data_IF_722076289023
#
_entry.id   IF_722076289023
#
_cell.length_a   1.000
_cell.length_b   1.000
_cell.length_c   1.000
_cell.angle_alpha   90.00
_cell.angle_beta   90.00
_cell.angle_gamma   90.00
#
_symmetry.space_group_name_H-M   'P 1'
#
loop_
_entity.id
_entity.type
_entity.pdbx_description
1 polymer ?
#
# COMPACT_ATOMS: atom_id res chain seq x y z
N UNK A 1 5.12 -20.60 -14.19
CA UNK A 1 5.47 -19.31 -15.42
C UNK A 1 5.77 -17.96 -14.62
N UNK A 2 7.04 -18.02 -14.24
CA UNK A 2 7.61 -16.73 -13.78
C UNK A 2 7.49 -15.49 -14.39
N UNK A 3 6.56 -14.64 -14.19
CA UNK A 3 6.46 -13.22 -14.90
C UNK A 3 7.26 -12.01 -14.91
N UNK A 4 8.43 -12.19 -13.65
CA UNK A 4 9.10 -11.12 -13.46
C UNK A 4 10.34 -11.41 -12.68
N UNK A 5 11.73 -11.25 -12.98
CA UNK A 5 13.08 -11.65 -12.49
C UNK A 5 13.42 -10.16 -11.49
N UNK A 6 12.48 -9.57 -11.55
CA UNK A 6 12.93 -8.18 -10.62
C UNK A 6 12.80 -8.18 -8.83
N UNK A 7 14.38 -8.07 -8.52
CA UNK A 7 14.53 -8.25 -6.99
C UNK A 7 14.09 -6.78 -6.31
N UNK A 8 14.35 -5.61 -6.85
CA UNK A 8 14.70 -4.32 -6.23
C UNK A 8 14.58 -3.70 -7.91
N UNK A 9 13.88 -2.13 -7.56
CA UNK A 9 13.32 -1.24 -8.62
C UNK A 9 14.41 -0.42 -8.83
N UNK A 10 14.82 0.85 -8.39
CA UNK A 10 16.36 1.20 -8.78
C UNK A 10 16.22 2.19 -7.38
N UNK A 11 17.95 2.47 -7.24
CA UNK A 11 18.65 3.49 -5.79
C UNK A 11 17.94 5.31 -6.31
N UNK A 12 17.69 5.57 -7.85
CA UNK A 12 17.53 6.97 -7.79
C UNK A 12 16.25 6.99 -8.53
N UNK A 13 15.56 7.83 -8.21
CA UNK A 13 14.52 8.34 -9.29
C UNK A 13 14.24 9.86 -9.93
N UNK A 14 14.97 9.86 -10.73
CA UNK A 14 14.72 10.98 -11.38
C UNK A 14 13.89 11.46 -12.68
N UNK A 15 13.05 10.36 -12.69
CA UNK A 15 12.35 10.09 -14.04
C UNK A 15 10.75 9.62 -13.69
N UNK A 16 10.56 9.43 -13.08
CA UNK A 16 8.60 8.90 -12.52
C UNK A 16 7.78 10.23 -13.27
N UNK A 17 8.22 11.79 -13.37
CA UNK A 17 7.94 12.90 -13.22
C UNK A 17 5.94 12.76 -14.13
N UNK A 18 5.87 11.46 -14.98
CA UNK A 18 4.73 11.48 -15.61
C UNK A 18 4.17 10.20 -15.35
N UNK A 19 4.39 9.39 -14.20
CA UNK A 19 4.07 8.47 -14.27
C UNK A 19 2.78 8.43 -13.54
N UNK A 20 1.70 7.94 -13.52
CA UNK A 20 0.30 7.48 -13.27
C UNK A 20 -0.17 6.60 -13.02
N UNK A 21 0.52 5.27 -13.54
CA UNK A 21 0.29 4.24 -13.17
C UNK A 21 1.50 3.49 -13.04
N UNK A 22 1.74 2.31 -11.82
CA UNK A 22 3.25 1.36 -11.88
C UNK A 22 2.10 -0.04 -11.50
N UNK A 23 2.72 -0.56 -12.40
CA UNK A 23 1.89 -2.19 -12.36
C UNK A 23 3.19 -2.85 -12.16
N UNK A 24 3.25 -3.99 -11.23
CA UNK A 24 4.05 -5.12 -10.93
C UNK A 24 3.69 -6.10 -10.37
N UNK A 25 2.75 -6.55 -10.23
CA UNK A 25 1.34 -7.37 -10.14
C UNK A 25 2.52 -8.94 -10.98
N UNK A 26 2.39 -9.71 -9.88
CA UNK A 26 3.15 -10.66 -10.25
C UNK A 26 4.74 -10.78 -10.29
N UNK A 27 5.71 -9.85 -9.80
CA UNK A 27 7.01 -9.88 -9.88
C UNK A 27 7.21 -10.66 -8.60
N UNK A 28 7.33 -11.73 -8.83
CA UNK A 28 7.19 -13.10 -7.15
C UNK A 28 8.84 -12.74 -6.97
N UNK A 29 9.96 -12.27 -7.63
CA UNK A 29 10.87 -12.38 -7.38
C UNK A 29 11.46 -10.59 -6.62
N UNK A 30 10.64 -9.73 -6.29
CA UNK A 30 10.48 -8.52 -5.75
C UNK A 30 10.75 -8.57 -4.25
N UNK A 31 11.81 -7.99 -3.56
CA UNK A 31 11.77 -7.71 -2.04
C UNK A 31 11.51 -7.02 -1.34
N UNK A 32 11.63 -5.60 -2.20
CA UNK A 32 11.34 -4.19 -1.51
C UNK A 32 10.57 -3.38 -2.30
N UNK A 33 10.19 -2.43 -2.63
CA UNK A 33 9.36 -1.27 -3.74
C UNK A 33 10.53 -0.17 -3.74
N UNK A 34 10.66 0.40 -4.60
CA UNK A 34 11.43 1.91 -4.52
C UNK A 34 10.94 2.42 -4.21
N UNK A 35 11.41 4.10 -3.73
CA UNK A 35 11.19 4.94 -3.51
C UNK A 35 10.17 6.35 -4.17
N UNK A 36 8.91 6.02 -3.43
CA UNK A 36 7.83 6.95 -3.89
C UNK A 36 7.63 8.42 -4.07
N UNK A 37 8.86 9.19 -3.18
CA UNK A 37 8.98 10.45 -2.63
C UNK A 37 8.87 11.70 -4.22
N UNK A 38 9.52 11.25 -5.27
CA UNK A 38 9.71 11.78 -6.03
C UNK A 38 8.35 11.54 -7.21
N UNK A 39 7.50 11.24 -7.01
CA UNK A 39 6.33 10.54 -7.95
C UNK A 39 4.79 11.42 -7.98
N UNK A 40 5.27 12.55 -8.16
CA UNK A 40 3.87 13.84 -7.94
C UNK A 40 3.27 13.71 -8.98
N UNK A 41 2.62 12.34 -9.83
CA UNK A 41 1.52 12.20 -10.29
C UNK A 41 1.04 10.77 -10.24
N UNK A 42 1.48 10.37 -9.30
CA UNK A 42 1.27 8.50 -9.18
C UNK A 42 0.05 8.47 -8.61
N UNK A 43 -0.92 7.68 -9.43
CA UNK A 43 -2.50 7.32 -8.98
C UNK A 43 -2.55 5.83 -8.75
N UNK A 44 -2.34 4.81 -9.50
CA UNK A 44 -2.03 4.06 -9.31
C UNK A 44 -0.79 3.14 -9.24
N UNK A 45 -0.94 2.22 -7.89
CA UNK A 45 -0.09 1.17 -7.49
C UNK A 45 -0.36 -0.15 -7.52
N UNK A 46 -0.20 -1.00 -8.15
CA UNK A 46 -0.55 -2.26 -8.42
C UNK A 46 0.50 -3.47 -8.06
N UNK A 47 1.09 -4.19 -7.42
CA UNK A 47 1.46 -5.04 -6.47
C UNK A 47 0.89 -6.31 -6.28
N UNK A 48 0.24 -6.94 -6.49
CA UNK A 48 -0.75 -8.00 -6.82
C UNK A 48 0.02 -9.31 -6.69
N UNK A 49 0.34 -9.85 -6.21
CA UNK A 49 1.22 -11.44 -6.40
C UNK A 49 2.25 -10.89 -6.29
N UNK A 50 2.93 -10.26 -5.78
CA UNK A 50 3.97 -10.42 -5.63
C UNK A 50 4.43 -11.12 -4.20
N UNK A 51 4.37 -12.07 -4.25
CA UNK A 51 4.60 -13.41 -3.25
C UNK A 51 5.96 -12.94 -1.97
N UNK A 52 7.19 -12.87 -2.90
CA UNK A 52 8.45 -12.54 -2.18
C UNK A 52 8.42 -10.95 -1.59
N UNK A 53 7.99 -10.11 -1.21
CA UNK A 53 7.39 -8.94 -0.90
C UNK A 53 7.46 -8.93 0.36
N UNK A 54 8.63 -8.52 0.98
CA UNK A 54 8.72 -8.66 2.71
C UNK A 54 8.47 -7.27 3.15
N UNK A 55 8.49 -6.19 2.51
CA UNK A 55 8.57 -4.68 2.88
C UNK A 55 7.93 -3.55 1.91
N UNK A 56 7.63 -2.84 2.07
CA UNK A 56 7.08 -1.73 1.16
C UNK A 56 8.28 -0.50 1.84
N UNK A 57 8.79 0.28 0.95
CA UNK A 57 9.97 1.59 1.07
C UNK A 57 8.81 2.81 1.81
N UNK A 58 9.08 3.56 3.09
CA UNK A 58 8.44 4.00 4.29
C UNK A 58 7.54 5.60 3.34
N UNK A 59 8.30 5.65 2.37
CA UNK A 59 7.17 6.78 1.20
C UNK A 59 6.15 6.15 1.23
N UNK A 60 5.57 5.02 1.13
CA UNK A 60 4.31 4.86 -0.09
C UNK A 60 3.58 5.16 1.23
N UNK A 61 3.73 5.11 2.78
CA UNK A 61 3.01 5.81 3.54
C UNK A 61 2.54 6.94 3.45
N UNK A 62 3.56 7.67 2.39
CA UNK A 62 3.06 9.80 2.62
C UNK A 62 2.92 9.89 1.34
N UNK A 63 2.09 8.91 0.36
CA UNK A 63 1.50 9.34 -0.92
C UNK A 63 0.16 10.59 -0.89
N UNK A 64 0.52 11.21 -0.02
CA UNK A 64 -0.69 12.79 0.44
C UNK A 64 -1.62 12.75 -0.91
N UNK A 65 -1.42 12.85 -2.00
CA UNK A 65 -1.72 13.67 -3.33
C UNK A 65 -2.35 13.10 -4.12
N UNK A 66 -2.27 11.83 -4.46
CA UNK A 66 -2.26 11.20 -5.86
C UNK A 66 -2.78 9.85 -5.93
N UNK A 67 -2.16 8.94 -5.33
CA UNK A 67 -2.50 7.57 -5.09
C UNK A 67 -4.04 7.24 -4.81
N UNK A 68 -4.88 7.05 -5.49
CA UNK A 68 -5.95 6.35 -5.70
C UNK A 68 -6.33 5.12 -5.06
N UNK A 69 -5.04 4.42 -5.67
CA UNK A 69 -5.55 2.36 -5.81
C UNK A 69 -4.23 2.07 -5.08
N UNK A 70 -4.44 1.35 -4.13
CA UNK A 70 -3.44 0.68 -3.77
C UNK A 70 -3.58 -1.01 -3.85
N UNK A 71 -2.74 -1.80 -4.32
CA UNK A 71 -3.32 -3.43 -4.28
C UNK A 71 -2.14 -3.97 -4.28
N UNK A 72 -1.78 -5.12 -3.02
CA UNK A 72 -1.15 -5.72 -2.14
C UNK A 72 -1.42 -7.08 -2.21
N UNK A 73 -3.16 -7.23 -3.13
CA UNK A 73 -3.51 -8.40 -2.72
C UNK A 73 -2.38 -9.61 -3.14
N UNK A 74 -2.55 -11.05 -2.22
CA UNK A 74 -1.78 -11.76 -2.29
C UNK A 74 -0.07 -11.60 -2.25
N UNK A 75 0.25 -10.75 -1.43
CA UNK A 75 1.73 -10.38 -1.20
C UNK A 75 1.73 -11.23 0.14
N UNK A 76 2.06 -12.41 -0.18
CA UNK A 76 2.00 -13.66 0.84
C UNK A 76 3.37 -13.09 1.93
N UNK A 77 4.48 -12.66 1.70
CA UNK A 77 5.61 -12.63 2.47
C UNK A 77 5.47 -11.13 2.97
N UNK A 78 4.55 -10.43 3.04
CA UNK A 78 4.66 -9.10 3.59
C UNK A 78 4.37 -9.16 5.25
N UNK A 79 5.37 -8.68 5.62
CA UNK A 79 5.22 -8.73 6.87
C UNK A 79 5.24 -7.65 8.23
N UNK A 80 5.27 -6.39 7.10
CA UNK A 80 5.17 -4.94 7.57
C UNK A 80 4.55 -4.02 6.99
N UNK A 81 4.31 -2.78 6.44
CA UNK A 81 3.69 -1.94 6.22
C UNK A 81 4.69 -0.57 7.12
N UNK A 82 4.80 0.61 6.56
CA UNK A 82 5.26 1.65 7.31
C UNK A 82 4.64 2.37 8.50
N UNK A 83 5.47 2.50 9.83
CA UNK A 83 4.45 2.45 11.44
C UNK A 83 3.44 3.33 11.03
N UNK A 84 3.71 4.75 10.18
CA UNK A 84 2.16 5.30 10.12
C UNK A 84 2.10 5.46 8.43
N UNK A 85 0.38 5.66 8.45
CA UNK A 85 0.54 6.17 7.37
C UNK A 85 -0.48 7.56 7.10
N UNK A 86 -0.43 8.14 5.57
CA UNK A 86 -1.41 9.64 5.65
C UNK A 86 -1.15 9.47 4.20
N UNK A 87 -2.77 8.91 3.26
CA UNK A 87 -2.48 8.71 2.35
C UNK A 87 -4.06 9.76 2.03
N UNK A 88 -4.08 10.85 2.00
CA UNK A 88 -5.38 11.66 1.88
C UNK A 88 -6.49 11.43 0.45
N UNK A 89 -5.82 11.23 -0.26
CA UNK A 89 -6.26 10.94 -1.81
C UNK A 89 -6.79 9.26 -1.98
N UNK A 90 -6.34 8.42 -1.12
CA UNK A 90 -6.67 7.11 -1.23
C UNK A 90 -8.04 6.03 -1.46
N UNK A 91 -8.85 5.97 -2.16
CA UNK A 91 -10.29 5.47 -2.37
C UNK A 91 -10.30 4.21 -1.99
N UNK A 92 -9.38 3.40 -2.44
CA UNK A 92 -9.16 1.60 -2.14
C UNK A 92 -7.66 1.47 -1.57
N UNK A 93 -7.82 0.48 -0.74
CA UNK A 93 -6.37 -0.26 -0.21
C UNK A 93 -6.99 -1.88 -0.24
N UNK A 94 -6.18 -2.67 -1.05
CA UNK A 94 -6.30 -4.00 -0.68
C UNK A 94 -4.98 -4.53 -0.10
N UNK A 95 -4.91 -5.63 0.95
CA UNK A 95 -3.80 -6.02 1.56
C UNK A 95 -4.67 -7.88 1.69
N UNK A 96 -5.50 -8.02 0.92
CA UNK A 96 -6.09 -9.30 1.41
C UNK A 96 -5.30 -10.33 0.60
N UNK A 97 -5.27 -11.49 1.15
CA UNK A 97 -4.02 -12.42 1.35
C UNK A 97 -2.49 -12.69 1.81
N UNK A 98 -2.31 -10.86 2.06
CA UNK A 98 -1.21 -10.73 2.66
C UNK A 98 -0.84 -11.36 4.55
N UNK A 99 -0.74 -12.78 4.22
CA UNK A 99 -0.42 -13.66 4.91
C UNK A 99 0.24 -13.66 6.57
N UNK A 100 1.56 -13.12 5.91
CA UNK A 100 2.15 -12.76 7.30
C UNK A 100 1.94 -11.14 7.78
N UNK A 101 1.07 -10.55 7.02
CA UNK A 101 0.57 -9.01 7.55
C UNK A 101 0.01 -9.18 9.56
N UNK A 102 1.13 -8.83 10.10
CA UNK A 102 0.52 -9.32 11.29
C UNK A 102 -0.38 -7.73 12.45
N UNK A 103 0.42 -6.42 11.61
CA UNK A 103 -0.43 -5.27 12.15
C UNK A 103 -0.80 -4.46 11.28
N UNK A 104 -1.27 -3.55 11.24
CA UNK A 104 -1.92 -2.49 11.05
C UNK A 104 -1.52 -1.08 11.02
N UNK A 105 -0.77 -0.24 9.88
CA UNK A 105 -0.46 0.84 10.82
C UNK A 105 -1.07 2.34 11.48
N UNK A 106 -0.58 3.12 12.25
CA UNK A 106 -1.00 4.06 12.32
C UNK A 106 -1.99 4.92 11.44
N UNK A 107 -2.55 5.49 11.73
CA UNK A 107 -3.01 6.61 10.74
C UNK A 107 -2.32 8.04 11.65
N UNK A 108 -1.92 8.94 10.81
CA UNK A 108 -1.34 10.07 11.21
C UNK A 108 -2.13 11.64 10.17
N UNK A 109 -2.94 11.40 9.28
CA UNK A 109 -3.84 12.42 8.52
C UNK A 109 -5.05 12.37 8.68
N UNK A 110 -6.26 12.27 7.78
CA UNK A 110 -6.84 12.29 7.24
C UNK A 110 -7.25 11.73 6.34
N UNK A 111 -7.79 10.30 6.47
CA UNK A 111 -7.98 9.42 4.83
C UNK A 111 -9.49 9.07 4.85
N UNK A 112 -10.23 10.31 4.70
CA UNK A 112 -11.66 10.16 4.53
C UNK A 112 -12.35 10.31 2.98
N UNK A 113 -11.09 9.59 1.90
CA UNK A 113 -11.75 9.57 0.78
C UNK A 113 -11.65 7.55 0.59
N UNK A 114 -11.09 7.32 1.26
CA UNK A 114 -11.17 5.92 1.49
C UNK A 114 -12.33 5.05 1.96
N UNK A 115 -12.57 4.42 0.79
CA UNK A 115 -13.89 3.82 0.24
C UNK A 115 -14.12 2.73 1.05
N UNK A 116 -12.65 1.69 0.20
CA UNK A 116 -12.79 0.06 0.44
C UNK A 116 -10.86 0.12 1.15
N UNK A 117 -11.68 -1.00 2.09
CA UNK A 117 -10.10 -1.61 2.69
C UNK A 117 -10.51 -2.90 2.84
N UNK A 118 -9.80 -3.90 2.16
CA UNK A 118 -9.55 -5.55 2.13
C UNK A 118 -8.51 -5.89 3.57
N UNK A 119 -9.13 -6.37 4.01
CA UNK A 119 -7.71 -6.96 5.13
C UNK A 119 -8.11 -8.51 5.24
N UNK A 120 -9.15 -8.80 4.50
CA UNK A 120 -9.14 -10.84 4.53
C UNK A 120 -8.04 -11.87 4.66
N UNK A 121 -8.01 -12.78 4.98
CA UNK A 121 -6.68 -13.67 4.71
C UNK A 121 -5.44 -12.86 5.15
N UNK A 122 -5.35 -11.93 6.34
CA UNK A 122 -4.24 -11.58 6.94
C UNK A 122 -3.84 -11.74 8.55
N UNK A 123 -2.92 -11.88 8.78
CA UNK A 123 -2.25 -12.07 10.31
C UNK A 123 -2.40 -10.92 11.30
N UNK A 124 -3.95 -9.42 10.96
CA UNK A 124 -3.59 -8.74 11.79
C UNK A 124 -4.77 -8.90 12.69
N UNK A 125 -4.40 -9.22 13.72
CA UNK A 125 -5.06 -9.41 14.85
C UNK A 125 -6.00 -8.39 15.58
N UNK A 126 -5.60 -7.01 15.19
CA UNK A 126 -5.83 -5.71 15.92
C UNK A 126 -5.79 -4.63 14.84
N UNK A 127 -6.80 -3.63 14.92
CA UNK A 127 -6.74 -2.76 13.80
C UNK A 127 -6.13 -1.51 15.09
N UNK A 128 -5.54 -0.16 15.26
CA UNK A 128 -5.01 0.24 15.52
C UNK A 128 -6.21 1.68 16.41
N UNK A 129 -5.83 2.27 16.76
CA UNK A 129 -6.90 3.10 18.11
C UNK A 129 -7.52 4.09 16.27
N UNK A 130 -6.24 4.75 15.75
CA UNK A 130 -6.36 5.85 14.45
C UNK A 130 -7.12 5.20 13.31
N UNK A 131 -7.50 4.12 13.75
CA UNK A 131 -8.70 3.47 12.32
C UNK A 131 -9.77 4.61 12.05
N UNK A 132 -10.21 4.66 13.28
CA UNK A 132 -11.44 6.17 13.10
C UNK A 132 -11.10 7.29 11.96
N UNK A 133 -10.16 7.52 12.02
CA UNK A 133 -9.66 8.75 10.88
C UNK A 133 -10.04 8.07 9.43
N UNK A 134 -10.00 6.78 8.70
CA UNK A 134 -10.56 6.24 7.85
C UNK A 134 -11.82 6.91 7.63
N UNK A 135 -12.80 7.45 8.67
CA UNK A 135 -14.21 7.29 8.52
C UNK A 135 -14.56 9.00 8.46
N UNK A 136 -15.25 9.25 7.48
CA UNK A 136 -16.29 10.78 7.64
C UNK A 136 -17.55 10.76 8.70
N UNK A 137 -17.90 10.00 9.09
CA UNK A 137 -19.07 9.80 10.31
C UNK A 137 -19.33 8.30 10.68
N UNK A 138 -18.60 7.55 11.23
CA UNK A 138 -19.06 6.16 11.68
C UNK A 138 -20.53 6.06 13.21
N UNK A 139 -20.43 7.86 13.17
CA UNK A 139 -21.51 7.75 14.28
C UNK A 139 -22.95 8.19 13.83
N UNK A 140 -23.42 7.72 12.55
CA UNK A 140 -24.64 8.08 12.38
C UNK A 140 -25.39 6.61 12.24
N UNK A 141 -24.83 5.28 12.53
CA UNK A 141 -25.25 4.14 12.35
C UNK A 141 -25.03 3.29 13.93
N UNK A 142 -24.85 4.47 14.98
CA UNK A 142 -25.11 3.76 16.31
C UNK A 142 -26.38 4.48 16.68
#
# INVERSE_FOLDING_TARGET
MTFSSLVEIFEEPKEFDKLGILNLSFSESLLRTPNFSDTPHLQRIVLKGCVSLIEVHPSIGNLKKLSIFLDMENCKNLESLPSSIQMESLESFNLSGCEKLGRFPEIKGKMNLLSELFLGHTAIWKLPSSIGRLTPNWDQFA
#
